data_IF_240465249573
#
_entry.id   IF_240465249573
#
_cell.length_a   1.000
_cell.length_b   1.000
_cell.length_c   1.000
_cell.angle_alpha   90.00
_cell.angle_beta   90.00
_cell.angle_gamma   90.00
#
_symmetry.space_group_name_H-M   'P 1'
#
loop_
_entity.id
_entity.type
_entity.pdbx_description
1 polymer ?
#
# COMPACT_ATOMS: atom_id res chain seq x y z
N UNK A 1 9.64 8.12 52.98
CA UNK A 1 10.24 7.80 51.98
C UNK A 1 9.40 6.90 50.43
N UNK A 2 8.27 6.47 50.67
CA UNK A 2 8.27 5.19 49.79
C UNK A 2 6.82 5.39 49.01
N UNK A 3 6.25 6.77 49.09
CA UNK A 3 4.83 7.11 48.36
C UNK A 3 5.69 8.22 47.14
N UNK A 4 6.71 8.24 47.17
CA UNK A 4 7.16 9.06 46.00
C UNK A 4 7.70 8.24 45.12
N UNK A 5 8.68 6.61 45.21
CA UNK A 5 8.88 6.05 44.09
C UNK A 5 7.56 5.20 43.86
N UNK A 6 6.67 4.83 44.10
CA UNK A 6 5.67 4.11 43.61
C UNK A 6 4.80 5.04 42.81
N UNK A 7 4.38 6.67 42.70
CA UNK A 7 4.30 7.35 42.00
C UNK A 7 5.18 7.69 40.48
N UNK A 8 6.02 7.63 40.72
CA UNK A 8 7.38 8.03 39.67
C UNK A 8 7.34 6.72 38.87
N UNK A 9 6.65 5.38 39.54
CA UNK A 9 6.92 4.11 38.57
C UNK A 9 5.59 3.88 37.83
N UNK A 10 4.78 4.40 38.22
CA UNK A 10 3.38 4.19 37.99
C UNK A 10 3.18 4.80 36.89
N UNK A 11 3.74 6.63 36.92
CA UNK A 11 3.85 7.14 35.92
C UNK A 11 4.52 6.94 34.51
N UNK A 12 6.02 6.21 35.13
CA UNK A 12 6.94 5.79 34.38
C UNK A 12 5.91 4.17 33.14
N UNK A 13 5.73 3.46 33.93
CA UNK A 13 4.49 2.61 33.28
C UNK A 13 3.54 2.79 32.35
N UNK A 14 2.92 3.95 32.69
CA UNK A 14 1.83 4.79 31.96
C UNK A 14 2.20 5.58 30.60
N UNK A 15 3.51 6.56 30.99
CA UNK A 15 3.88 6.79 29.90
C UNK A 15 4.18 5.43 28.76
N UNK A 16 5.32 3.97 29.35
CA UNK A 16 5.65 3.27 28.01
C UNK A 16 4.85 2.65 27.46
N UNK A 17 3.30 2.10 28.48
CA UNK A 17 2.10 1.86 27.53
C UNK A 17 1.37 3.11 26.69
N UNK A 18 1.10 3.95 26.66
CA UNK A 18 0.77 5.27 25.87
C UNK A 18 1.69 4.92 24.28
N UNK A 19 2.97 4.51 24.44
CA UNK A 19 4.07 4.74 23.90
C UNK A 19 3.86 3.33 22.86
N UNK A 20 3.84 1.96 23.67
CA UNK A 20 3.55 1.27 23.35
C UNK A 20 1.90 0.90 22.17
N UNK A 21 0.91 1.01 22.62
CA UNK A 21 0.19 1.57 21.96
C UNK A 21 -0.41 1.92 21.13
N UNK A 22 0.35 3.07 21.06
CA UNK A 22 0.64 3.96 19.61
C UNK A 22 1.18 3.09 18.58
N UNK A 23 2.34 2.60 18.86
CA UNK A 23 3.15 1.61 17.92
C UNK A 23 2.35 0.69 17.47
N UNK A 24 1.64 -0.24 18.25
CA UNK A 24 0.69 -1.07 17.64
C UNK A 24 -0.46 -0.79 16.94
N UNK A 25 -0.71 0.47 17.03
CA UNK A 25 -1.95 0.84 16.10
C UNK A 25 -1.33 1.20 14.54
N UNK A 26 -0.29 1.98 14.71
CA UNK A 26 0.68 2.03 13.28
C UNK A 26 1.41 1.33 12.54
N UNK A 27 1.29 0.06 13.73
CA UNK A 27 2.08 -1.43 12.56
C UNK A 27 1.00 -1.70 11.85
N UNK A 28 -0.59 -1.90 12.42
CA UNK A 28 -1.63 -2.57 11.97
C UNK A 28 -1.99 -1.78 10.43
N UNK A 29 -1.76 -0.29 10.40
CA UNK A 29 -1.86 0.36 9.32
C UNK A 29 -0.67 0.26 8.57
N UNK A 30 0.25 -0.22 8.86
CA UNK A 30 1.39 0.01 7.78
C UNK A 30 1.43 -1.61 7.00
N UNK A 31 0.97 -2.75 7.72
CA UNK A 31 0.60 -3.94 7.56
C UNK A 31 -0.50 -4.23 5.92
N UNK A 32 -1.58 -3.42 6.38
CA UNK A 32 -2.81 -3.50 5.26
C UNK A 32 -2.13 -2.59 4.03
N UNK A 33 -1.76 -1.78 4.17
CA UNK A 33 -0.94 -1.00 2.90
C UNK A 33 0.03 -1.65 2.17
N UNK A 34 0.85 -2.37 2.72
CA UNK A 34 2.08 -3.84 2.05
C UNK A 34 0.89 -4.34 1.32
N UNK A 35 0.05 -4.92 2.34
CA UNK A 35 -1.11 -5.77 1.34
C UNK A 35 -1.97 -5.56 0.35
N UNK A 36 -2.08 -4.18 0.30
CA UNK A 36 -2.94 -3.66 -0.87
C UNK A 36 -2.00 -3.48 -2.00
N UNK A 37 -1.05 -2.81 -1.77
CA UNK A 37 0.12 -2.69 -2.82
C UNK A 37 0.72 -4.17 -3.60
N UNK A 38 0.36 -5.22 -2.84
CA UNK A 38 0.13 -6.84 -3.36
C UNK A 38 -0.69 -7.26 -4.19
N UNK A 39 -1.60 -6.69 -3.78
CA UNK A 39 -3.09 -6.73 -4.45
C UNK A 39 -3.18 -6.03 -5.79
N UNK A 40 -2.33 -4.89 -5.92
CA UNK A 40 -2.47 -4.14 -6.91
C UNK A 40 -1.68 -4.51 -8.02
N UNK A 41 0.05 -5.29 -7.34
CA UNK A 41 0.67 -6.11 -8.32
C UNK A 41 0.08 -7.61 -9.15
N UNK A 42 -0.85 -7.80 -8.22
CA UNK A 42 -1.21 -9.11 -8.56
C UNK A 42 -2.55 -8.78 -9.69
N UNK A 43 -3.39 -7.89 -9.44
CA UNK A 43 -4.30 -7.10 -10.14
C UNK A 43 -3.74 -6.78 -11.63
N UNK A 44 -2.51 -5.87 -11.87
CA UNK A 44 -1.68 -5.75 -12.82
C UNK A 44 -1.28 -6.72 -13.37
N UNK A 45 -1.02 -7.77 -13.03
CA UNK A 45 -0.49 -9.59 -13.65
C UNK A 45 -1.65 -9.95 -14.62
N UNK A 46 -2.96 -9.77 -13.65
CA UNK A 46 -4.63 -9.85 -14.73
C UNK A 46 -4.63 -9.21 -15.49
N UNK A 47 -4.56 -7.94 -15.43
CA UNK A 47 -4.93 -6.87 -16.51
C UNK A 47 -3.75 -6.95 -17.53
N UNK A 48 -2.59 -7.35 -17.45
CA UNK A 48 -1.63 -7.49 -18.69
C UNK A 48 -1.85 -9.07 -18.99
N UNK A 49 -2.19 -10.07 -18.32
CA UNK A 49 -2.97 -11.47 -19.35
C UNK A 49 -4.53 -11.14 -19.86
N UNK A 50 -4.97 -10.38 -19.62
CA UNK A 50 -6.09 -10.23 -20.43
C UNK A 50 -6.11 -8.95 -21.72
N UNK A 51 -4.80 -8.12 -21.87
CA UNK A 51 -4.44 -7.71 -22.61
C UNK A 51 -3.74 -8.45 -23.89
N UNK A 52 -2.94 -9.77 -22.95
CA UNK A 52 -2.39 -10.77 -24.42
C UNK A 52 -3.61 -11.28 -24.73
N UNK A 53 -4.83 -11.79 -24.07
CA UNK A 53 -6.23 -12.28 -24.95
C UNK A 53 -6.59 -11.07 -25.95
N UNK A 54 -7.05 -9.99 -25.18
CA UNK A 54 -7.60 -8.91 -26.06
C UNK A 54 -6.67 -8.96 -27.91
N UNK A 55 -4.96 -9.30 -27.14
CA UNK A 55 -4.21 -8.56 -28.72
C UNK A 55 -4.40 -9.94 -29.55
N UNK A 56 -4.62 -11.16 -28.74
CA UNK A 56 -4.78 -12.60 -29.75
C UNK A 56 -6.13 -12.81 -30.79
N UNK A 57 -7.15 -12.39 -29.84
CA UNK A 57 -8.73 -11.69 -30.13
C UNK A 57 -8.41 -10.76 -31.51
N UNK A 58 -8.08 -9.57 -31.11
CA UNK A 58 -7.67 -8.63 -32.27
C UNK A 58 -7.10 -9.30 -33.39
N UNK A 59 -6.23 -10.21 -33.84
CA UNK A 59 -5.20 -10.99 -34.60
C UNK A 59 -6.68 -12.00 -35.75
N UNK A 60 -7.18 -12.68 -34.17
CA UNK A 60 -8.00 -13.38 -34.86
C UNK A 60 -9.70 -12.79 -35.68
N UNK A 61 -9.32 -11.23 -35.77
CA UNK A 61 -10.61 -10.55 -36.09
C UNK A 61 -11.24 -9.48 -35.57
N UNK A 62 -10.84 -9.44 -34.39
CA UNK A 62 -11.38 -8.42 -33.56
C UNK A 62 -11.17 -6.87 -34.37
N UNK A 63 -12.90 -6.05 -33.54
CA UNK A 63 -13.10 -4.87 -34.49
C UNK A 63 -12.57 -3.59 -33.77
N UNK A 64 -12.89 -2.46 -34.12
CA UNK A 64 -12.21 -0.83 -33.54
C UNK A 64 -12.43 -1.30 -32.27
N UNK A 65 -13.30 -1.98 -31.37
CA UNK A 65 -13.35 -1.73 -29.52
C UNK A 65 -12.63 -2.65 -28.82
N UNK A 66 -11.94 -3.50 -29.75
CA UNK A 66 -10.81 -4.81 -29.38
C UNK A 66 -9.68 -4.06 -29.26
N UNK A 67 -8.86 -2.75 -30.22
CA UNK A 67 -8.07 -2.00 -29.67
C UNK A 67 -8.33 -0.89 -28.89
N UNK A 68 -9.30 -0.54 -28.90
CA UNK A 68 -10.41 0.38 -27.80
C UNK A 68 -9.69 -0.30 -26.11
N UNK A 69 -10.08 -1.21 -26.48
CA UNK A 69 -10.13 -2.14 -24.69
C UNK A 69 -8.59 -2.11 -24.61
N UNK A 70 -7.87 -2.66 -25.49
CA UNK A 70 -6.72 -2.92 -25.42
C UNK A 70 -5.92 -1.64 -24.88
N UNK A 71 -6.20 -0.16 -25.20
CA UNK A 71 -5.93 0.84 -25.41
C UNK A 71 -6.11 1.50 -23.61
N UNK A 72 -7.23 1.18 -23.26
CA UNK A 72 -7.56 1.16 -21.66
C UNK A 72 -6.86 0.39 -20.83
N UNK A 73 -7.06 -0.60 -21.24
CA UNK A 73 -6.40 -1.91 -20.21
C UNK A 73 -4.55 -1.49 -20.31
N UNK A 74 -4.10 -0.91 -21.17
CA UNK A 74 -2.59 -0.30 -20.96
C UNK A 74 -2.48 0.79 -19.94
N UNK A 75 -3.88 1.97 -20.45
CA UNK A 75 -3.79 2.82 -19.62
C UNK A 75 -3.78 2.51 -18.11
N UNK A 76 -4.80 1.36 -17.86
CA UNK A 76 -5.06 1.37 -16.41
C UNK A 76 -3.89 0.39 -15.76
N UNK A 77 -3.12 0.11 -16.46
CA UNK A 77 -1.65 -0.36 -16.19
C UNK A 77 -1.08 0.27 -15.44
N UNK A 78 -0.55 1.52 -16.40
CA UNK A 78 0.23 2.46 -15.99
C UNK A 78 -0.43 3.12 -14.47
N UNK A 79 -1.39 3.93 -15.02
CA UNK A 79 -2.22 4.01 -13.34
C UNK A 79 -2.25 3.61 -12.41
N UNK A 80 -2.22 2.07 -12.32
CA UNK A 80 -2.04 1.18 -11.04
C UNK A 80 -0.36 1.09 -10.39
N UNK A 81 0.25 0.91 -11.61
CA UNK A 81 1.67 1.47 -11.54
C UNK A 81 1.95 2.41 -10.58
N UNK A 82 1.62 3.68 -11.16
CA UNK A 82 1.87 5.11 -10.44
C UNK A 82 1.07 5.26 -9.27
N UNK A 83 0.11 4.21 -9.13
CA UNK A 83 -0.35 4.54 -7.52
C UNK A 83 0.43 3.72 -6.51
N UNK A 84 0.93 2.53 -7.43
CA UNK A 84 2.21 1.69 -6.44
C UNK A 84 3.33 2.07 -5.83
N UNK A 85 3.42 3.30 -6.80
CA UNK A 85 5.24 3.96 -6.65
C UNK A 85 4.76 5.17 -5.67
N UNK A 86 3.22 5.60 -5.42
CA UNK A 86 2.96 7.12 -4.39
C UNK A 86 2.77 5.90 -3.14
N UNK A 87 1.76 5.17 -3.18
CA UNK A 87 1.49 4.21 -2.00
C UNK A 87 3.41 3.69 -1.13
N UNK A 88 4.35 3.11 -2.30
CA UNK A 88 5.50 3.01 -1.81
C UNK A 88 6.46 4.31 -0.86
N UNK A 89 6.21 4.95 -1.70
CA UNK A 89 6.68 6.71 -1.40
C UNK A 89 6.76 7.16 0.19
N UNK A 90 5.07 7.05 0.00
CA UNK A 90 4.63 7.28 1.00
C UNK A 90 4.92 6.43 2.65
N UNK A 91 5.00 5.32 2.88
CA UNK A 91 5.44 4.49 3.40
C UNK A 91 6.85 4.37 3.93
N UNK A 92 7.52 4.89 2.91
CA UNK A 92 9.23 5.16 3.32
C UNK A 92 9.14 7.14 3.96
N UNK A 93 8.20 7.76 3.42
CA UNK A 93 8.33 8.97 4.11
C UNK A 93 8.26 8.71 5.44
N UNK A 94 6.80 8.09 6.39
CA UNK A 94 6.40 8.15 7.12
C UNK A 94 7.33 7.07 8.22
N UNK A 95 8.23 6.74 7.42
CA UNK A 95 9.38 6.04 8.04
C UNK A 95 10.45 6.81 8.61
N UNK A 96 11.25 7.77 7.92
CA UNK A 96 11.94 9.02 8.86
C UNK A 96 11.22 9.85 9.48
N UNK A 97 12.48 9.95 10.77
CA UNK A 97 12.43 10.63 11.66
C UNK A 97 11.81 12.07 11.22
N UNK A 98 10.82 13.12 11.35
CA UNK A 98 10.88 14.46 11.08
C UNK A 98 12.32 15.74 11.17
N UNK A 99 12.89 15.29 10.55
CA UNK A 99 14.43 16.85 11.18
C UNK A 99 13.71 17.91 11.34
N UNK A 100 13.68 18.25 12.54
CA UNK A 100 13.55 19.09 13.45
C UNK A 100 14.77 20.34 13.00
#
# INVERSE_FOLDING_TARGET
MRLKTTIGSALLLLVAFSMFAGVASAQGTADHAKEGIGHAKEGIKHVKEAIQHLEESTKAGGNSHAKEAIGHAKDAVKHAEEAIAHAEQSGQEAALPEKK
#
